data_IF_887733038624
#
_entry.id   IF_887733038624
#
_cell.length_a   1.000
_cell.length_b   1.000
_cell.length_c   1.000
_cell.angle_alpha   90.00
_cell.angle_beta   90.00
_cell.angle_gamma   90.00
#
_symmetry.space_group_name_H-M   'P 1'
#
loop_
_entity.id
_entity.type
_entity.pdbx_description
1 polymer ?
#
# COMPACT_ATOMS: atom_id res chain seq x y z
N UNK A 1 11.15 26.74 2.72
CA UNK A 1 10.50 25.17 2.66
C UNK A 1 10.82 24.89 0.95
N UNK A 2 9.96 26.03 0.17
CA UNK A 2 10.03 26.07 -1.25
C UNK A 2 10.95 25.94 -1.69
N UNK A 3 12.27 26.47 -1.66
CA UNK A 3 13.28 26.97 -2.46
C UNK A 3 14.09 25.46 -2.12
N UNK A 4 14.07 25.38 -0.81
CA UNK A 4 14.91 23.73 -0.65
C UNK A 4 14.44 22.63 -1.58
N UNK A 5 12.78 22.79 -1.10
CA UNK A 5 12.42 21.38 -2.38
C UNK A 5 12.71 21.52 -3.51
N UNK A 6 12.87 22.71 -4.06
CA UNK A 6 13.05 22.51 -5.60
C UNK A 6 14.22 22.64 -5.90
N UNK A 7 15.28 22.98 -4.85
CA UNK A 7 16.71 22.28 -5.14
C UNK A 7 17.31 21.01 -5.18
N UNK A 8 16.36 20.21 -3.88
CA UNK A 8 16.13 18.54 -4.05
C UNK A 8 15.59 18.21 -5.07
N UNK A 9 14.77 18.56 -5.65
CA UNK A 9 14.16 18.01 -6.86
C UNK A 9 14.81 18.17 -8.16
N UNK A 10 16.06 19.58 -8.28
CA UNK A 10 16.53 19.83 -9.53
C UNK A 10 17.89 19.10 -9.64
N UNK A 11 18.61 19.14 -8.01
CA UNK A 11 19.61 18.42 -7.88
C UNK A 11 19.27 16.75 -8.04
N UNK A 12 18.71 15.94 -7.76
CA UNK A 12 18.55 14.35 -7.80
C UNK A 12 18.58 14.19 -9.01
N UNK A 13 18.04 14.28 -10.54
CA UNK A 13 19.09 13.86 -11.41
C UNK A 13 20.58 13.31 -11.67
N UNK A 14 21.36 14.63 -10.60
CA UNK A 14 22.83 14.37 -10.35
C UNK A 14 23.04 13.92 -9.35
N UNK A 15 22.65 12.77 -8.47
CA UNK A 15 22.73 11.90 -7.44
C UNK A 15 23.02 11.11 -8.03
N UNK A 16 24.18 10.46 -7.54
CA UNK A 16 24.99 9.01 -8.13
C UNK A 16 24.02 7.98 -7.83
N UNK A 17 23.21 7.09 -8.56
CA UNK A 17 22.42 5.60 -8.13
C UNK A 17 23.38 5.14 -6.97
N UNK A 18 24.33 4.79 -6.80
CA UNK A 18 24.93 4.66 -5.35
C UNK A 18 24.45 4.75 -4.26
N UNK A 19 24.26 6.13 -4.14
CA UNK A 19 24.04 6.62 -3.14
C UNK A 19 22.35 6.94 -3.03
N UNK A 20 21.80 7.13 -3.83
CA UNK A 20 20.60 6.52 -3.67
C UNK A 20 19.73 5.16 -3.51
N UNK A 21 20.41 4.68 -3.75
CA UNK A 21 20.53 2.67 -3.35
C UNK A 21 20.68 2.81 -2.26
N UNK A 22 21.95 2.90 -1.69
CA UNK A 22 22.77 3.06 -0.14
C UNK A 22 21.27 4.01 1.21
N UNK A 23 20.66 4.78 0.76
CA UNK A 23 18.83 5.07 1.15
C UNK A 23 18.18 4.23 1.07
N UNK A 24 17.95 4.09 -0.13
CA UNK A 24 16.70 3.30 -0.53
C UNK A 24 16.43 1.94 0.00
N UNK A 25 18.16 1.19 0.33
CA UNK A 25 17.97 0.07 1.05
C UNK A 25 16.88 -0.29 2.55
N UNK A 26 16.69 0.97 2.70
CA UNK A 26 16.31 1.00 4.05
C UNK A 26 14.64 0.68 3.74
N UNK A 27 14.09 1.22 2.88
CA UNK A 27 12.70 1.17 2.38
C UNK A 27 12.31 -0.15 1.41
N UNK A 28 13.40 -0.92 0.88
CA UNK A 28 13.27 -1.21 -0.34
C UNK A 28 13.86 -2.85 -0.15
N UNK A 29 13.31 -3.88 0.08
CA UNK A 29 13.84 -5.20 0.39
C UNK A 29 15.05 -5.53 -0.90
N UNK A 30 15.06 -5.64 -1.45
CA UNK A 30 16.02 -5.30 -2.52
C UNK A 30 15.23 -5.82 -4.34
N UNK A 31 16.22 -6.19 -4.82
CA UNK A 31 15.62 -5.87 -6.51
C UNK A 31 15.23 -7.47 -6.63
N UNK A 32 16.05 -9.02 -5.95
CA UNK A 32 15.66 -9.48 -6.37
C UNK A 32 14.20 -10.00 -5.14
N UNK A 33 13.48 -11.20 -5.82
CA UNK A 33 12.23 -11.86 -4.73
C UNK A 33 12.64 -12.45 -4.08
N UNK A 34 14.52 -13.12 -3.88
CA UNK A 34 15.25 -13.04 -2.35
C UNK A 34 14.89 -13.02 -1.31
N UNK A 35 15.39 -11.09 -2.26
CA UNK A 35 15.51 -10.06 -1.32
C UNK A 35 14.15 -9.90 -0.09
N UNK A 36 13.19 -10.10 -1.18
CA UNK A 36 11.52 -9.82 -0.21
C UNK A 36 11.52 -11.33 0.53
N UNK A 37 11.39 -11.84 0.45
CA UNK A 37 11.29 -13.34 1.22
C UNK A 37 12.30 -13.20 2.67
N UNK A 38 13.77 -12.56 2.56
CA UNK A 38 14.65 -12.12 3.68
C UNK A 38 13.79 -11.59 4.46
N UNK A 39 13.70 -10.12 3.47
CA UNK A 39 12.78 -8.88 4.68
C UNK A 39 11.99 -9.51 5.26
N UNK A 40 10.85 -10.70 4.62
CA UNK A 40 9.96 -11.01 5.58
C UNK A 40 9.60 -11.56 6.66
N UNK A 41 11.18 -12.65 6.58
CA UNK A 41 11.08 -14.03 7.60
C UNK A 41 11.76 -13.29 8.74
N UNK A 42 12.78 -11.84 8.29
CA UNK A 42 12.88 -11.16 9.50
C UNK A 42 11.75 -10.57 10.30
N UNK A 43 10.93 -9.87 9.30
CA UNK A 43 9.31 -9.39 9.98
C UNK A 43 8.76 -10.32 10.82
N UNK A 44 8.45 -11.47 10.24
CA UNK A 44 7.94 -12.32 10.73
C UNK A 44 8.20 -12.73 12.03
N UNK A 45 9.90 -13.07 12.52
CA UNK A 45 10.57 -13.57 13.46
C UNK A 45 9.96 -12.62 14.80
N UNK A 46 9.74 -11.03 14.26
CA UNK A 46 9.00 -10.11 15.39
C UNK A 46 7.55 -10.40 15.51
N UNK A 47 6.61 -11.36 15.04
CA UNK A 47 5.42 -11.25 14.66
C UNK A 47 4.59 -10.07 13.80
N UNK A 48 5.64 -10.00 13.22
CA UNK A 48 5.14 -8.58 11.82
C UNK A 48 4.80 -9.00 10.86
N UNK A 49 3.48 -8.95 10.07
CA UNK A 49 2.87 -9.47 8.98
C UNK A 49 3.73 -8.50 7.71
N UNK A 50 3.64 -8.88 6.90
CA UNK A 50 4.18 -8.70 5.51
C UNK A 50 2.87 -8.21 4.26
N UNK A 51 2.67 -7.41 3.13
CA UNK A 51 2.53 -7.32 2.06
C UNK A 51 3.86 -7.13 1.38
N UNK A 52 3.94 -7.73 -0.04
CA UNK A 52 5.13 -7.92 -0.85
C UNK A 52 4.21 -7.47 -2.13
N UNK A 53 4.87 -6.17 -2.31
CA UNK A 53 4.73 -5.33 -3.50
C UNK A 53 5.69 -5.60 -4.43
N UNK A 54 5.22 -5.87 -5.68
CA UNK A 54 6.38 -5.92 -6.93
C UNK A 54 6.74 -4.52 -7.34
N UNK A 55 7.94 -3.89 -7.19
CA UNK A 55 8.24 -3.03 -7.81
C UNK A 55 8.21 -2.64 -9.43
N UNK A 56 6.85 -2.14 -10.37
CA UNK A 56 6.91 -1.76 -11.53
C UNK A 56 6.27 -0.55 -12.01
N UNK A 57 6.73 -0.21 -13.07
CA UNK A 57 6.23 0.64 -13.91
C UNK A 57 4.80 0.71 -14.76
N UNK A 58 4.26 1.28 -14.94
CA UNK A 58 2.71 1.19 -16.30
C UNK A 58 3.69 0.55 -17.37
N UNK A 59 2.69 -0.68 -17.39
CA UNK A 59 2.97 -1.83 -18.44
C UNK A 59 2.29 -1.14 -20.05
N UNK A 60 2.94 -1.56 -21.36
CA UNK A 60 2.55 -0.80 -21.90
C UNK A 60 1.68 -1.64 -23.42
N UNK A 61 2.38 -3.07 -23.45
CA UNK A 61 1.93 -4.49 -23.78
C UNK A 61 1.87 -5.62 -23.39
N UNK A 62 0.90 -6.20 -24.20
CA UNK A 62 0.40 -8.00 -23.21
C UNK A 62 1.25 -8.79 -22.88
N UNK A 63 2.66 -8.50 -23.00
CA UNK A 63 4.33 -9.25 -22.96
C UNK A 63 4.35 -8.60 -21.63
N UNK A 64 4.49 -7.05 -21.37
CA UNK A 64 5.29 -7.28 -20.23
C UNK A 64 3.84 -7.22 -18.87
N UNK A 65 2.42 -7.32 -19.18
CA UNK A 65 1.30 -7.84 -18.48
C UNK A 65 1.80 -8.95 -18.02
N UNK A 66 2.08 -10.22 -18.96
CA UNK A 66 2.66 -11.36 -18.56
C UNK A 66 3.47 -11.88 -17.75
N UNK A 67 4.33 -11.10 -18.04
CA UNK A 67 6.09 -11.01 -16.91
C UNK A 67 5.43 -10.68 -15.63
N UNK A 68 5.15 -9.26 -15.19
CA UNK A 68 4.44 -8.63 -13.52
C UNK A 68 3.29 -9.68 -13.68
N UNK A 69 2.42 -10.18 -14.37
CA UNK A 69 1.73 -11.48 -14.01
C UNK A 69 2.35 -12.55 -13.19
N UNK A 70 2.97 -13.07 -13.87
CA UNK A 70 4.10 -14.56 -13.87
C UNK A 70 4.56 -14.32 -12.22
N UNK A 71 5.44 -12.80 -12.24
CA UNK A 71 6.04 -12.72 -11.05
C UNK A 71 5.26 -12.62 -9.93
N UNK A 72 4.06 -12.24 -10.15
CA UNK A 72 3.03 -12.52 -8.59
C UNK A 72 2.81 -13.49 -8.45
N UNK A 73 2.45 -14.48 -9.47
CA UNK A 73 2.18 -15.47 -9.23
C UNK A 73 3.30 -16.68 -8.25
N UNK A 74 4.52 -15.88 -9.17
CA UNK A 74 6.01 -16.28 -7.96
C UNK A 74 5.91 -16.07 -6.51
N UNK A 75 5.66 -14.53 -6.85
CA UNK A 75 5.47 -14.55 -4.92
C UNK A 75 4.44 -15.34 -4.45
N UNK A 76 3.39 -15.38 -4.85
CA UNK A 76 2.60 -16.09 -3.96
C UNK A 76 2.92 -17.50 -3.61
N UNK A 77 4.07 -18.49 -4.40
CA UNK A 77 4.17 -19.71 -4.40
C UNK A 77 5.26 -19.42 -3.27
N UNK A 78 6.29 -18.27 -3.31
CA UNK A 78 7.43 -18.17 -2.52
C UNK A 78 6.80 -18.02 -0.93
N UNK A 79 5.57 -17.44 -0.98
CA UNK A 79 5.39 -16.73 0.31
C UNK A 79 4.71 -18.37 0.69
N UNK A 80 3.74 -19.60 0.15
CA UNK A 80 3.87 -20.81 0.72
C UNK A 80 4.80 -21.76 0.79
N UNK A 81 5.86 -21.61 0.03
CA UNK A 81 6.82 -22.50 0.19
C UNK A 81 7.69 -22.24 1.71
N UNK A 82 7.82 -20.63 2.12
CA UNK A 82 8.62 -20.21 3.18
C UNK A 82 7.40 -20.37 4.07
N UNK A 83 6.22 -20.68 3.90
CA UNK A 83 5.35 -20.30 5.26
C UNK A 83 5.13 -18.54 5.38
N UNK A 84 5.86 -17.91 4.77
CA UNK A 84 5.56 -16.42 5.11
C UNK A 84 4.09 -15.71 5.52
N UNK A 85 3.95 -15.34 6.68
CA UNK A 85 2.83 -14.63 7.07
C UNK A 85 3.26 -12.86 6.34
N UNK A 86 2.82 -13.02 5.03
CA UNK A 86 2.72 -12.35 4.13
C UNK A 86 0.93 -12.62 3.09
N UNK A 87 1.04 -11.03 2.57
CA UNK A 87 0.07 -11.28 1.40
C UNK A 87 0.55 -10.69 0.34
N UNK A 88 0.13 -10.73 -0.59
CA UNK A 88 0.10 -9.24 -1.83
C UNK A 88 -0.22 -8.24 -1.79
N UNK A 89 0.59 -7.06 -2.51
CA UNK A 89 -0.26 -6.22 -3.06
C UNK A 89 0.00 -5.99 -4.69
N UNK A 90 -1.23 -5.72 -5.49
CA UNK A 90 -1.05 -5.39 -7.00
C UNK A 90 -1.31 -4.30 -7.17
N UNK A 91 -0.94 -3.73 -8.70
CA UNK A 91 -1.69 -2.02 -9.20
C UNK A 91 -2.30 -2.84 -10.22
N UNK A 92 -3.59 -2.42 -10.49
CA UNK A 92 -4.33 -3.08 -11.86
C UNK A 92 -3.67 -2.08 -12.62
N UNK A 93 -3.08 -1.33 -13.05
CA UNK A 93 -2.68 -0.77 -14.42
C UNK A 93 -1.08 -1.50 -14.74
N UNK A 94 -0.04 -2.23 -13.66
CA UNK A 94 0.18 -3.43 -14.17
C UNK A 94 -0.11 -4.42 -15.00
N UNK A 95 -1.50 -4.76 -14.31
CA UNK A 95 -2.32 -6.05 -15.01
C UNK A 95 -2.94 -5.67 -16.15
N UNK A 96 -2.93 -4.18 -16.92
CA UNK A 96 -3.47 -4.01 -18.65
C UNK A 96 -5.04 -2.99 -18.17
N UNK A 97 -4.86 -2.62 -16.92
CA UNK A 97 -6.21 -1.55 -16.39
C UNK A 97 -6.09 -0.16 -17.57
N UNK A 98 -5.11 0.19 -17.52
CA UNK A 98 -5.34 1.19 -18.71
C UNK A 98 -4.98 0.91 -20.07
N UNK A 99 -5.07 -0.57 -20.86
CA UNK A 99 -5.04 -0.99 -21.60
C UNK A 99 -6.36 -1.68 -22.34
N UNK A 100 -6.71 -2.28 -21.59
CA UNK A 100 -8.14 -3.57 -21.86
C UNK A 100 -8.35 -3.44 -19.97
N UNK A 101 -9.54 -2.70 -19.75
CA UNK A 101 -10.39 -3.39 -18.43
C UNK A 101 -10.60 -4.98 -18.23
N UNK A 102 -11.03 -5.30 -19.27
CA UNK A 102 -11.56 -7.23 -19.71
C UNK A 102 -9.90 -7.77 -19.12
N UNK A 103 -8.92 -7.43 -20.00
CA UNK A 103 -7.84 -7.82 -20.06
C UNK A 103 -7.64 -7.99 -18.02
N UNK A 104 -7.51 -6.54 -17.28
CA UNK A 104 -6.79 -6.52 -16.77
C UNK A 104 -7.89 -6.99 -15.63
N UNK A 105 -8.98 -7.79 -15.86
CA UNK A 105 -10.24 -7.85 -14.93
C UNK A 105 -9.53 -9.60 -15.24
N UNK A 106 -9.53 -10.43 -15.74
CA UNK A 106 -8.92 -11.56 -16.06
C UNK A 106 -8.05 -11.94 -15.29
N UNK A 107 -7.16 -11.02 -15.85
CA UNK A 107 -5.58 -11.24 -15.39
C UNK A 107 -5.32 -11.22 -13.71
N UNK A 108 -6.06 -9.98 -12.96
CA UNK A 108 -6.22 -10.06 -11.42
C UNK A 108 -7.05 -11.20 -11.46
N UNK A 109 -8.01 -11.67 -11.40
CA UNK A 109 -9.12 -12.49 -11.25
C UNK A 109 -8.10 -14.34 -11.15
N UNK A 110 -7.47 -14.40 -11.61
CA UNK A 110 -6.42 -15.06 -12.26
C UNK A 110 -5.53 -15.65 -10.67
N UNK A 111 -5.18 -14.52 -10.18
CA UNK A 111 -3.89 -14.33 -9.34
C UNK A 111 -4.92 -14.55 -8.33
N UNK A 112 -6.04 -13.87 -7.77
CA UNK A 112 -6.83 -13.80 -6.36
C UNK A 112 -7.17 -15.38 -7.04
N UNK A 113 -7.29 -15.83 -7.41
CA UNK A 113 -8.23 -17.17 -7.61
C UNK A 113 -6.88 -18.13 -6.89
N UNK A 114 -5.52 -18.31 -7.51
CA UNK A 114 -4.47 -18.76 -7.45
C UNK A 114 -3.48 -18.66 -5.80
N UNK A 115 -3.86 -17.32 -5.20
CA UNK A 115 -4.02 -16.63 -4.19
C UNK A 115 -4.92 -17.73 -3.14
N UNK A 116 -6.39 -17.92 -3.40
CA UNK A 116 -7.74 -18.46 -2.98
C UNK A 116 -7.23 -20.25 -2.61
N UNK A 117 -6.32 -20.56 -3.40
CA UNK A 117 -5.78 -22.48 -3.67
C UNK A 117 -4.71 -22.37 -2.57
N UNK A 118 -4.21 -21.44 -2.42
CA UNK A 118 -2.98 -21.04 -1.34
C UNK A 118 -3.55 -20.70 -0.15
N UNK A 119 -4.41 -20.21 0.14
CA UNK A 119 -5.30 -20.28 1.34
C UNK A 119 -4.44 -18.21 2.14
N UNK A 120 -4.08 -17.63 0.66
CA UNK A 120 -3.50 -16.61 1.07
C UNK A 120 -4.37 -15.53 0.12
N UNK A 121 -4.44 -13.75 0.66
CA UNK A 121 -5.17 -12.83 0.52
C UNK A 121 -3.80 -12.18 -0.88
N UNK A 122 -4.75 -11.37 -1.41
CA UNK A 122 -4.33 -10.16 -2.32
C UNK A 122 -4.93 -8.68 -2.27
N UNK A 123 -4.51 -7.62 -1.73
CA UNK A 123 -4.94 -6.24 -2.10
C UNK A 123 -4.56 -5.61 -3.49
N UNK A 124 -5.85 -5.01 -3.61
CA UNK A 124 -5.59 -4.36 -5.07
C UNK A 124 -5.78 -2.75 -3.98
N UNK A 125 -4.24 -2.54 -4.80
CA UNK A 125 -4.03 -1.35 -4.61
C UNK A 125 -4.60 -0.14 -5.24
N UNK A 126 -4.59 0.97 -4.96
CA UNK A 126 -5.72 2.53 -5.42
C UNK A 126 -4.62 3.04 -5.46
N UNK A 127 -4.54 3.60 -7.38
CA UNK A 127 -3.71 4.51 -7.75
C UNK A 127 -4.50 6.21 -8.37
N UNK A 128 -3.89 6.59 -9.39
CA UNK A 128 -4.27 7.90 -8.98
C UNK A 128 -5.79 7.96 -9.46
N UNK A 129 -6.45 8.99 -9.37
CA UNK A 129 -8.24 9.24 -9.61
C UNK A 129 -9.14 8.84 -10.81
N UNK A 130 -8.11 9.02 -11.62
CA UNK A 130 -8.78 7.88 -13.44
C UNK A 130 -8.53 6.86 -13.14
N UNK A 131 -8.56 6.53 -12.17
CA UNK A 131 -8.51 4.47 -12.55
C UNK A 131 -8.95 4.36 -10.88
N UNK A 132 -10.03 5.14 -10.46
CA UNK A 132 -10.35 4.52 -9.08
C UNK A 132 -11.92 4.04 -9.49
N UNK A 133 -12.77 4.52 -10.78
CA UNK A 133 -14.07 3.93 -10.78
C UNK A 133 -13.82 2.25 -11.49
N UNK A 134 -12.51 2.00 -12.33
CA UNK A 134 -12.06 0.72 -12.64
C UNK A 134 -12.07 -0.13 -11.76
N UNK A 135 -10.97 0.45 -10.57
CA UNK A 135 -10.20 -0.59 -9.94
C UNK A 135 -11.46 -1.03 -9.03
N UNK A 136 -12.47 -0.08 -8.74
CA UNK A 136 -13.49 -0.66 -7.61
C UNK A 136 -14.47 -1.03 -8.53
N UNK A 137 -14.95 -1.11 -9.75
CA UNK A 137 -15.85 -1.98 -10.07
C UNK A 137 -14.97 -3.52 -10.48
N UNK A 138 -13.64 -3.23 -10.66
CA UNK A 138 -12.75 -5.17 -10.66
C UNK A 138 -12.99 -5.73 -9.37
N UNK A 139 -12.50 -5.19 -7.98
CA UNK A 139 -13.41 -5.36 -7.16
C UNK A 139 -14.57 -5.80 -6.78
N UNK A 140 -15.59 -5.22 -6.96
CA UNK A 140 -16.90 -5.75 -7.01
C UNK A 140 -17.34 -6.67 -7.72
N UNK A 141 -16.47 -6.97 -8.89
CA UNK A 141 -16.68 -8.23 -9.71
C UNK A 141 -16.08 -9.37 -9.28
N UNK A 142 -14.82 -9.58 -8.59
CA UNK A 142 -14.10 -10.37 -8.05
C UNK A 142 -15.45 -10.58 -6.91
N UNK A 143 -15.83 -9.95 -6.36
CA UNK A 143 -16.73 -10.38 -4.99
C UNK A 143 -17.68 -11.16 -5.64
N UNK A 144 -18.66 -10.64 -6.46
CA UNK A 144 -19.55 -10.97 -7.39
C UNK A 144 -19.71 -12.28 -7.77
N UNK A 145 -18.01 -12.79 -8.18
CA UNK A 145 -17.57 -13.87 -8.53
C UNK A 145 -17.18 -14.82 -7.45
N UNK A 146 -17.31 -14.59 -5.90
CA UNK A 146 -17.26 -15.36 -5.04
C UNK A 146 -15.56 -14.98 -4.40
N UNK A 147 -15.18 -14.37 -4.94
CA UNK A 147 -14.03 -14.12 -4.52
C UNK A 147 -13.57 -13.26 -3.26
N UNK A 148 -13.36 -13.81 -2.04
CA UNK A 148 -13.38 -13.33 -0.61
C UNK A 148 -12.09 -12.91 0.08
N UNK A 149 -11.03 -13.35 -0.77
CA UNK A 149 -9.75 -13.62 -0.69
C UNK A 149 -9.34 -12.35 -1.05
N UNK A 150 -9.72 -11.31 -1.47
CA UNK A 150 -9.25 -9.78 -2.01
C UNK A 150 -9.97 -8.85 -0.81
N UNK A 151 -9.22 -7.59 -1.05
CA UNK A 151 -9.35 -6.73 -0.68
C UNK A 151 -9.16 -4.77 -1.73
N UNK A 152 -9.49 -4.25 -1.41
CA UNK A 152 -9.30 -3.18 -2.11
C UNK A 152 -8.76 -1.88 -1.19
N UNK A 153 -8.06 -0.57 -1.43
CA UNK A 153 -7.71 0.65 -1.18
C UNK A 153 -9.02 1.75 -1.36
N UNK A 154 -8.85 2.25 0.08
CA UNK A 154 -9.46 3.68 0.05
C UNK A 154 -8.04 4.81 0.17
N UNK A 155 -8.33 6.02 -0.83
CA UNK A 155 -7.48 7.10 0.04
C UNK A 155 -8.13 8.18 0.11
N UNK A 156 -8.46 8.51 1.70
CA UNK A 156 -8.68 9.14 2.38
C UNK A 156 -8.76 11.10 1.97
N UNK A 157 -8.05 11.36 1.00
CA UNK A 157 -7.96 12.46 0.82
C UNK A 157 -8.95 12.94 -0.73
N UNK A 158 -10.09 11.98 -0.87
CA UNK A 158 -10.29 12.18 -2.45
C UNK A 158 -12.22 12.61 -1.80
N UNK A 159 -12.54 13.77 -1.95
CA UNK A 159 -13.48 13.98 -1.72
C UNK A 159 -14.98 13.15 -2.06
N UNK A 160 -14.69 11.78 -3.16
CA UNK A 160 -15.31 11.21 -3.34
C UNK A 160 -15.45 9.65 -2.31
N UNK A 161 -14.52 9.68 -1.41
CA UNK A 161 -14.34 8.44 -0.57
C UNK A 161 -15.34 7.58 0.43
N UNK A 162 -16.26 9.14 0.48
CA UNK A 162 -16.93 8.30 1.57
C UNK A 162 -18.43 7.83 1.14
N UNK A 163 -18.79 8.40 -0.07
CA UNK A 163 -19.68 7.47 -0.85
C UNK A 163 -18.95 5.73 -1.10
N UNK A 164 -17.49 6.12 -1.51
CA UNK A 164 -17.32 4.92 -1.80
C UNK A 164 -16.98 4.07 -0.52
N UNK A 165 -16.82 4.30 0.32
CA UNK A 165 -16.59 3.31 1.64
C UNK A 165 -18.06 2.89 2.46
N UNK A 166 -19.43 3.97 2.00
CA UNK A 166 -20.36 3.99 2.52
C UNK A 166 -20.85 2.43 1.29
N UNK A 167 -20.37 2.74 -0.56
CA UNK A 167 -20.83 1.79 -1.03
C UNK A 167 -20.11 0.49 -0.41
N UNK A 168 -18.94 0.03 0.17
CA UNK A 168 -18.19 -0.74 0.65
C UNK A 168 -18.45 -1.61 1.55
N UNK A 169 -18.79 -0.89 2.91
CA UNK A 169 -19.21 -1.47 3.85
C UNK A 169 -20.58 -2.19 4.06
N UNK A 170 -21.31 -2.16 2.69
CA UNK A 170 -22.77 -3.15 2.42
C UNK A 170 -22.17 -4.29 2.03
N UNK A 171 -21.40 -4.74 1.68
CA UNK A 171 -20.25 -5.86 1.68
C UNK A 171 -19.25 -6.51 2.19
N UNK A 172 -19.27 -5.69 3.44
CA UNK A 172 -18.20 -6.01 4.72
C UNK A 172 -16.65 -6.05 3.73
N UNK A 173 -17.00 -5.20 2.83
CA UNK A 173 -15.49 -5.32 1.87
C UNK A 173 -13.98 -5.25 3.38
N UNK A 174 -13.12 -5.76 2.32
CA UNK A 174 -12.08 -5.85 3.57
C UNK A 174 -10.91 -4.63 2.58
N UNK A 175 -11.19 -3.40 3.56
CA UNK A 175 -10.69 -2.16 2.95
C UNK A 175 -9.32 -1.42 3.79
N UNK A 176 -8.25 -1.29 2.87
CA UNK A 176 -7.22 -0.93 3.42
C UNK A 176 -7.36 1.38 3.14
N UNK A 177 -7.49 1.45 4.71
CA UNK A 177 -7.23 2.94 4.38
C UNK A 177 -5.78 4.01 4.19
N UNK A 178 -5.92 4.13 3.61
CA UNK A 178 -4.72 5.52 3.53
C UNK A 178 -4.89 6.95 3.54
N UNK A 179 -4.30 7.72 3.28
CA UNK A 179 -4.39 9.23 3.17
C UNK A 179 -4.56 9.20 1.67
N UNK A 180 -3.90 8.85 0.44
CA UNK A 180 -3.41 9.40 -0.74
C UNK A 180 -2.26 9.58 -0.91
N UNK A 181 -1.63 9.34 -2.05
CA UNK A 181 -0.29 9.73 -2.26
C UNK A 181 0.10 10.85 -3.54
N UNK A 182 -1.22 10.52 -4.97
CA UNK A 182 -1.03 11.23 -5.93
C UNK A 182 -1.35 12.89 -5.68
N UNK A 183 -0.49 13.28 -6.72
CA UNK A 183 -0.95 15.42 -6.87
C UNK A 183 -2.20 15.62 -7.80
N UNK A 184 -3.00 14.95 -6.76
CA UNK A 184 -4.73 15.82 -7.63
C UNK A 184 -5.33 16.62 -7.34
N UNK A 185 -5.67 17.47 -8.44
CA UNK A 185 -6.08 18.71 -8.29
C UNK A 185 -7.51 18.97 -7.00
N UNK A 186 -7.05 20.29 -6.86
CA UNK A 186 -8.14 20.29 -5.32
C UNK A 186 -9.48 20.56 -5.36
N UNK A 187 -10.51 20.31 -6.73
CA UNK A 187 -11.61 19.56 -7.43
C UNK A 187 -11.68 18.24 -6.94
N UNK A 188 -10.86 17.56 -7.01
CA UNK A 188 -10.57 16.13 -7.00
C UNK A 188 -10.37 15.81 -5.54
N UNK A 189 -9.75 16.57 -4.78
CA UNK A 189 -8.95 15.91 -3.01
C UNK A 189 -8.63 16.97 -2.60
N UNK A 190 -8.96 17.11 -1.00
CA UNK A 190 -8.42 17.82 0.04
C UNK A 190 -6.63 17.85 -0.04
N UNK A 191 -6.80 19.44 0.02
CA UNK A 191 -4.89 19.56 0.08
C UNK A 191 -4.73 19.69 1.47
N UNK A 192 -5.60 20.22 2.40
CA UNK A 192 -5.10 20.43 3.68
C UNK A 192 -4.87 19.35 4.19
N UNK A 193 -4.26 19.64 5.33
CA UNK A 193 -3.97 17.96 6.06
C UNK A 193 -4.37 17.68 7.46
N UNK A 194 -4.92 19.46 7.76
CA UNK A 194 -6.25 18.58 8.77
C UNK A 194 -7.45 18.02 8.12
N UNK A 195 -8.24 18.77 7.38
CA UNK A 195 -8.92 18.09 6.18
C UNK A 195 -8.87 16.69 5.63
N UNK A 196 -7.28 16.13 5.61
CA UNK A 196 -7.21 15.22 4.85
C UNK A 196 -7.64 14.01 6.17
N UNK A 197 -6.88 14.57 7.60
CA UNK A 197 -6.89 13.79 8.67
C UNK A 197 -7.96 13.52 9.19
N UNK A 198 -9.31 14.40 9.38
CA UNK A 198 -10.28 14.54 9.74
C UNK A 198 -11.17 13.73 9.07
N UNK A 199 -11.22 13.66 7.90
CA UNK A 199 -12.04 12.57 6.31
C UNK A 199 -10.96 11.35 6.83
N UNK A 200 -9.79 11.06 6.92
CA UNK A 200 -9.73 9.60 7.40
C UNK A 200 -10.10 8.91 8.25
N UNK A 201 -10.39 10.01 9.82
CA UNK A 201 -11.16 8.93 10.93
C UNK A 201 -12.81 8.94 10.96
N UNK A 202 -13.27 9.98 9.90
CA UNK A 202 -14.72 9.88 9.55
C UNK A 202 -14.66 8.64 8.56
N UNK A 203 -13.85 8.10 7.95
CA UNK A 203 -13.73 6.94 6.75
C UNK A 203 -13.72 5.63 8.20
N UNK A 204 -12.61 5.93 9.04
CA UNK A 204 -12.45 4.52 9.41
C UNK A 204 -13.71 4.12 10.49
N UNK A 205 -13.88 5.22 10.92
CA UNK A 205 -15.34 5.28 11.55
C UNK A 205 -16.67 4.49 11.25
N UNK A 206 -17.03 4.96 9.31
CA UNK A 206 -17.52 4.33 8.93
C UNK A 206 -17.18 2.98 8.68
N UNK A 207 -16.47 2.52 7.95
CA UNK A 207 -15.82 1.38 8.08
C UNK A 207 -16.02 0.02 9.13
N UNK A 208 -15.46 0.94 10.38
CA UNK A 208 -16.23 0.37 11.41
C UNK A 208 -16.94 -0.62 12.10
N UNK A 209 -18.06 1.32 12.03
CA UNK A 209 -19.33 0.63 12.18
C UNK A 209 -20.13 -0.13 10.89
N UNK A 210 -19.94 -0.44 9.35
CA UNK A 210 -20.06 -0.98 8.90
C UNK A 210 -19.52 -2.67 9.16
N UNK A 211 -18.90 -2.68 10.24
CA UNK A 211 -18.42 -4.06 10.31
C UNK A 211 -17.18 -4.51 9.82
N UNK A 212 -16.51 -3.96 8.29
CA UNK A 212 -15.42 -4.09 7.34
C UNK A 212 -14.38 -4.31 8.65
N UNK A 213 -13.55 -5.25 8.04
CA UNK A 213 -12.36 -5.12 8.02
C UNK A 213 -11.40 -4.14 7.86
N UNK A 214 -10.64 -3.88 8.83
CA UNK A 214 -9.79 -2.50 8.11
C UNK A 214 -7.96 -2.47 8.77
N UNK A 215 -7.47 -2.21 7.14
CA UNK A 215 -5.88 -1.76 7.45
C UNK A 215 -5.81 -0.76 7.44
N UNK A 216 -5.03 0.02 8.49
CA UNK A 216 -5.23 1.26 8.88
C UNK A 216 -3.64 1.28 8.77
N UNK A 217 -3.72 1.93 7.53
CA UNK A 217 -2.63 2.21 6.66
C UNK A 217 -1.83 4.06 6.89
N UNK A 218 -1.22 3.99 7.83
CA UNK A 218 -0.84 5.30 7.90
C UNK A 218 0.89 5.58 9.44
N UNK A 219 1.39 6.22 9.18
CA UNK A 219 2.45 6.89 9.85
C UNK A 219 2.22 8.02 10.57
N UNK A 220 1.49 8.36 10.71
CA UNK A 220 0.94 10.04 11.13
C UNK A 220 0.68 9.54 12.68
N UNK A 221 1.41 9.59 13.74
CA UNK A 221 0.85 9.71 15.16
C UNK A 221 -0.21 10.16 15.52
N UNK A 222 -1.14 11.08 15.05
CA UNK A 222 -2.38 11.47 15.44
C UNK A 222 -3.50 10.61 15.00
N UNK A 223 -3.26 10.36 13.43
CA UNK A 223 -4.14 9.41 13.47
C UNK A 223 -4.01 7.93 13.88
N UNK A 224 -2.84 7.13 14.23
CA UNK A 224 -2.81 5.77 14.94
C UNK A 224 -3.02 6.34 16.78
N UNK A 225 -2.99 7.67 17.60
CA UNK A 225 -3.41 7.75 18.58
C UNK A 225 -4.74 7.60 18.27
N UNK A 226 -5.47 8.47 17.41
CA UNK A 226 -7.14 8.39 17.29
C UNK A 226 -7.71 7.12 17.15
N UNK A 227 -7.23 6.33 16.43
CA UNK A 227 -7.45 5.24 15.79
C UNK A 227 -7.11 4.32 16.96
N UNK A 228 -6.42 4.10 17.92
CA UNK A 228 -6.19 3.43 19.21
C UNK A 228 -7.54 3.48 19.82
N UNK A 229 -8.18 4.76 20.15
CA UNK A 229 -9.15 5.56 20.94
C UNK A 229 -10.68 4.86 20.10
N UNK A 230 -10.79 4.84 18.55
CA UNK A 230 -12.03 4.26 18.00
C UNK A 230 -11.59 3.05 18.33
N UNK A 231 -10.63 2.11 18.03
CA UNK A 231 -10.80 0.64 18.31
C UNK A 231 -11.22 0.50 19.61
N UNK A 232 -10.68 0.96 20.73
CA UNK A 232 -11.07 1.02 21.91
C UNK A 232 -12.55 1.19 22.68
N UNK A 233 -13.32 1.98 21.48
CA UNK A 233 -15.06 2.73 21.77
C UNK A 233 -15.14 1.92 21.32
N UNK A 234 -15.42 0.68 19.86
CA UNK A 234 -15.83 -0.19 19.58
C UNK A 234 -15.62 -1.25 19.90
N UNK A 235 -14.29 -1.37 20.83
CA UNK A 235 -14.40 -2.75 21.73
C UNK A 235 -13.48 -4.04 20.82
N UNK A 236 -13.16 -3.82 19.51
CA UNK A 236 -12.33 -4.16 18.00
C UNK A 236 -11.92 -5.57 19.14
N UNK A 237 -11.96 -6.87 18.17
CA UNK A 237 -10.76 -7.31 19.02
C UNK A 237 -9.56 -7.35 17.88
N UNK A 238 -8.26 -7.82 18.50
CA UNK A 238 -7.16 -7.87 17.03
C UNK A 238 -7.51 -8.29 15.96
N UNK A 239 -8.25 -9.39 15.63
CA UNK A 239 -8.35 -9.91 14.39
C UNK A 239 -9.06 -9.25 13.39
N UNK A 240 -10.14 -8.10 14.12
CA UNK A 240 -10.96 -7.49 13.12
C UNK A 240 -10.39 -6.26 12.50
N UNK A 241 -8.63 -5.72 12.84
CA UNK A 241 -8.35 -5.00 12.03
C UNK A 241 -6.79 -4.99 11.94
N UNK A 242 -5.99 -3.99 11.41
CA UNK A 242 -4.48 -4.17 11.32
C UNK A 242 -4.20 -2.71 11.46
N UNK A 243 -3.33 -2.36 12.43
CA UNK A 243 -1.91 -1.09 11.19
C UNK A 243 -1.09 -1.52 10.30
N UNK A 244 -1.04 -0.84 9.11
CA UNK A 244 0.09 -0.82 7.76
C UNK A 244 1.21 0.44 8.03
N UNK A 245 1.99 -0.25 7.85
CA UNK A 245 3.64 0.94 7.80
C UNK A 245 3.74 0.48 6.21
N UNK A 246 4.85 1.29 5.82
CA UNK A 246 6.08 1.11 4.59
C UNK A 246 6.89 0.50 5.49
N UNK A 247 7.47 -0.37 4.93
CA UNK A 247 9.01 -0.46 5.44
C UNK A 247 9.94 -0.01 5.54
N UNK A 248 11.09 0.33 6.85
CA UNK A 248 11.81 1.01 6.84
C UNK A 248 11.38 2.52 8.08
N UNK A 249 10.17 2.73 7.54
CA UNK A 249 9.67 3.81 8.09
C UNK A 249 8.86 4.43 9.44
N UNK A 250 9.70 5.05 10.54
CA UNK A 250 8.88 5.09 12.09
C UNK A 250 8.77 3.77 12.83
N UNK A 251 9.78 2.89 12.74
CA UNK A 251 10.09 1.30 13.11
C UNK A 251 10.30 1.49 15.03
N UNK A 252 10.41 3.21 15.55
CA UNK A 252 10.17 2.57 16.85
C UNK A 252 8.47 2.79 17.42
N UNK A 253 7.48 3.59 16.00
CA UNK A 253 6.16 3.58 16.28
C UNK A 253 5.74 1.71 16.17
N UNK A 254 6.34 2.12 14.99
CA UNK A 254 5.83 0.25 14.75
C UNK A 254 6.12 -0.50 15.36
N UNK A 255 7.34 -0.72 16.75
CA UNK A 255 7.21 -1.81 17.24
C UNK A 255 6.87 -1.56 18.71
N UNK A 256 6.46 -0.09 18.87
CA UNK A 256 5.63 0.12 20.20
C UNK A 256 3.96 -0.51 19.38
N UNK A 257 3.68 -0.59 18.54
CA UNK A 257 2.56 -0.96 18.37
C UNK A 257 1.95 -2.64 18.29
N UNK A 258 3.35 -3.40 17.57
CA UNK A 258 3.75 -4.70 18.58
C UNK A 258 3.46 -4.48 20.03
N UNK A 259 4.42 -4.14 20.52
CA UNK A 259 4.41 -3.84 22.16
C UNK A 259 3.03 -4.47 22.90
N UNK A 260 2.30 -2.97 22.26
CA UNK A 260 1.19 -2.88 22.84
C UNK A 260 -0.04 -3.85 22.11
N UNK A 261 0.10 -5.09 21.79
CA UNK A 261 -0.23 -6.44 21.22
C UNK A 261 -1.21 -5.82 19.77
N UNK A 262 -0.94 -4.82 19.59
CA UNK A 262 -1.74 -4.82 17.89
C UNK A 262 -1.22 -5.46 16.81
N UNK A 263 -2.07 -5.70 15.61
CA UNK A 263 -1.26 -6.66 14.70
C UNK A 263 -0.77 -5.56 13.42
N UNK A 264 0.17 -5.50 12.57
CA UNK A 264 0.70 -4.76 12.29
C UNK A 264 1.37 -5.48 10.71
N UNK A 265 1.22 -4.79 9.41
CA UNK A 265 1.26 -5.34 8.32
C UNK A 265 2.58 -4.64 8.02
N UNK A 266 3.84 -4.83 7.31
CA UNK A 266 4.58 -4.26 7.04
C UNK A 266 4.94 -4.11 4.87
N UNK A 267 4.25 -3.01 4.43
CA UNK A 267 4.57 -3.29 3.12
C UNK A 267 5.88 -2.99 2.54
N UNK A 268 6.23 -4.59 1.87
CA UNK A 268 7.59 -4.54 1.47
C UNK A 268 7.73 -4.70 0.11
N UNK A 269 8.02 -3.90 -0.39
CA UNK A 269 8.41 -2.98 -1.79
C UNK A 269 10.01 -3.89 -2.11
N UNK A 270 10.11 -4.76 -3.38
CA UNK A 270 11.52 -4.51 -4.03
C UNK A 270 10.90 -4.91 -5.49
N UNK A 271 11.98 -5.36 -6.01
CA UNK A 271 12.15 -5.52 -7.12
C UNK A 271 13.02 -4.26 -8.13
N UNK A 272 13.73 -4.95 -9.62
CA UNK A 272 14.67 -4.04 -10.19
C UNK A 272 14.23 -2.91 -10.47
N UNK A 273 13.03 -2.20 -10.54
CA UNK A 273 12.69 -0.86 -10.71
C UNK A 273 12.63 0.11 -9.87
N UNK A 274 13.64 -0.03 -8.37
CA UNK A 274 13.23 0.27 -7.51
C UNK A 274 13.77 1.88 -7.81
N UNK A 275 14.27 2.26 -8.44
CA UNK A 275 15.31 3.55 -8.83
C UNK A 275 14.22 4.38 -9.32
N UNK A 276 13.53 3.79 -9.99
CA UNK A 276 12.23 4.82 -10.95
C UNK A 276 10.79 4.69 -9.71
N UNK A 277 10.93 4.11 -8.70
CA UNK A 277 10.04 4.24 -7.93
C UNK A 277 10.29 5.24 -7.10
N UNK A 278 11.73 5.40 -6.73
CA UNK A 278 12.54 6.28 -5.21
C UNK A 278 12.10 7.44 -5.97
N UNK A 279 12.47 7.43 -7.44
CA UNK A 279 12.48 8.84 -8.08
C UNK A 279 10.82 9.48 -8.16
N UNK A 280 10.22 8.78 -8.99
CA UNK A 280 8.75 9.14 -8.05
C UNK A 280 8.18 9.77 -7.26
N UNK A 281 8.25 8.92 -6.16
CA UNK A 281 7.67 9.11 -5.15
C UNK A 281 8.69 10.47 -4.38
N UNK A 282 9.58 11.11 -4.75
CA UNK A 282 10.24 12.12 -4.41
C UNK A 282 10.01 13.15 -5.45
N UNK A 283 9.35 13.28 -6.44
CA UNK A 283 8.94 13.99 -7.60
C UNK A 283 7.53 14.22 -7.01
N UNK A 284 6.74 13.45 -7.30
CA UNK A 284 5.52 13.39 -6.44
C UNK A 284 4.90 13.79 -5.06
N UNK A 285 6.05 13.60 -4.04
CA UNK A 285 6.03 14.44 -2.79
C UNK A 285 7.36 14.89 -2.39
N UNK A 286 7.64 16.17 -2.85
CA UNK A 286 8.90 16.84 -2.25
C UNK A 286 9.67 16.88 -0.68
N UNK A 287 8.11 16.49 0.28
CA UNK A 287 7.99 16.37 1.93
C UNK A 287 8.83 15.27 1.86
N UNK A 288 8.65 14.01 1.11
CA UNK A 288 9.57 12.89 1.58
C UNK A 288 10.75 13.25 1.31
N UNK A 289 11.31 13.73 0.52
CA UNK A 289 12.35 14.65 -0.19
C UNK A 289 13.31 14.97 1.21
N UNK A 290 12.57 15.66 2.09
CA UNK A 290 12.76 16.02 3.25
C UNK A 290 13.25 15.22 4.20
N UNK A 291 12.18 13.92 4.35
CA UNK A 291 12.46 12.63 5.11
C UNK A 291 13.40 11.58 4.79
N UNK A 292 13.96 12.17 3.42
CA UNK A 292 15.14 11.30 2.97
C UNK A 292 16.55 12.02 3.19
N UNK A 293 16.43 13.41 3.31
CA UNK A 293 17.50 14.28 3.47
C UNK A 293 17.79 13.77 5.11
N UNK A 294 16.46 14.11 5.66
CA UNK A 294 17.43 13.88 7.50
C UNK A 294 17.27 12.66 7.36
N UNK A 295 17.37 11.28 6.71
CA UNK A 295 17.61 10.17 7.00
C UNK A 295 19.17 10.02 6.59
N UNK A 296 19.62 11.08 5.74
CA UNK A 296 21.08 10.71 5.61
C UNK A 296 21.78 11.89 6.26
N UNK A 297 21.46 12.57 7.06
CA UNK A 297 22.10 14.27 7.66
C UNK A 297 22.15 13.83 8.92
N UNK A 298 20.93 13.12 9.85
CA UNK A 298 20.26 13.03 11.21
C UNK A 298 20.51 11.68 11.46
N UNK A 299 21.24 10.58 11.69
CA UNK A 299 21.12 9.26 12.05
C UNK A 299 20.51 9.84 13.29
N UNK A 300 19.65 9.17 13.71
CA UNK A 300 18.67 8.63 14.91
C UNK A 300 18.53 7.20 15.02
#
# INVERSE_FOLDING_TARGET
MPLLNKIITTAFPFIPKSIVGQVAKRYIAGVALSDGIRQVKELNKKTIMATMDLLGEDVKNNFEIEEVKAEILSILQAIEENKLTSNVSLKPTQLGLKIDKELAYRNIKKIVETAKNNGNFVRIDMEDAATTDDTLAIYRRLQSDGLDNTGVVIQAYLHRSEEDVRSLVKSKANIRLCKGIYNESPGIAYKDRHEIRNNYLKLLNIILEGGSYVGIATHDDFLIDHAHAIISKFGLNKDQYEYQMLLGVREKRRDQIVNDGHRIRIYVPFGEQWYAYSSRRLQENPQMAWYITKAIFIRQ
#
